data_IF_686911678471
#
_entry.id   IF_686911678471
#
_cell.length_a   1.000
_cell.length_b   1.000
_cell.length_c   1.000
_cell.angle_alpha   90.00
_cell.angle_beta   90.00
_cell.angle_gamma   90.00
#
_symmetry.space_group_name_H-M   'P 1'
#
loop_
_entity.id
_entity.type
_entity.pdbx_description
1 polymer ?
#
# COMPACT_ATOMS: atom_id res chain seq x y z
N UNK A 1 10.26 3.05 23.96
CA UNK A 1 10.58 1.86 22.49
C UNK A 1 9.65 1.44 22.01
N UNK A 2 9.16 1.81 20.24
CA UNK A 2 8.45 1.48 19.74
C UNK A 2 8.97 -0.31 19.34
N UNK A 3 8.03 -0.97 19.32
CA UNK A 3 8.55 -2.21 18.67
C UNK A 3 7.82 -1.95 17.53
N UNK A 4 8.17 -2.63 16.27
CA UNK A 4 7.57 -2.78 14.93
C UNK A 4 6.76 -3.88 15.18
N UNK A 5 5.62 -3.60 14.92
CA UNK A 5 4.81 -4.67 14.18
C UNK A 5 4.65 -5.37 13.24
N UNK A 6 5.68 -6.70 13.34
CA UNK A 6 5.83 -7.58 12.49
C UNK A 6 5.08 -8.49 11.59
N UNK A 7 4.26 -8.53 12.23
CA UNK A 7 3.20 -9.66 11.34
C UNK A 7 1.61 -8.34 10.20
N UNK A 8 2.12 -6.94 10.46
CA UNK A 8 0.80 -5.87 9.95
C UNK A 8 1.72 -5.58 9.05
N UNK A 9 1.40 -5.36 7.69
CA UNK A 9 1.68 -4.69 6.53
C UNK A 9 0.83 -4.14 5.80
N UNK A 10 1.16 -3.01 5.34
CA UNK A 10 0.73 -1.72 4.82
C UNK A 10 1.13 -2.10 4.02
N UNK A 11 0.25 -2.47 2.36
CA UNK A 11 0.52 -3.12 1.27
C UNK A 11 0.38 -1.59 0.30
N UNK A 12 1.10 -0.90 -0.44
CA UNK A 12 0.41 0.16 -1.24
C UNK A 12 0.53 -0.25 -3.04
N UNK A 13 -0.69 -0.62 -3.79
CA UNK A 13 -0.44 -1.00 -5.11
C UNK A 13 -0.35 0.31 -6.01
N UNK A 14 0.55 0.97 -6.77
CA UNK A 14 0.59 1.65 -7.52
C UNK A 14 2.19 2.19 -6.90
N UNK A 15 2.73 1.74 -6.23
CA UNK A 15 3.67 2.20 -5.47
C UNK A 15 4.69 3.16 -6.09
N UNK A 16 4.77 3.18 -7.44
CA UNK A 16 5.97 4.31 -7.94
C UNK A 16 5.31 5.20 -8.93
N UNK A 17 3.51 5.16 -8.42
CA UNK A 17 2.71 6.52 -8.86
C UNK A 17 2.91 7.81 -8.47
N UNK A 18 2.36 8.91 -8.78
CA UNK A 18 2.45 10.16 -8.59
C UNK A 18 2.18 10.16 -7.13
N UNK A 19 0.65 9.45 -7.16
CA UNK A 19 -0.22 10.38 -5.39
C UNK A 19 0.84 9.64 -4.36
N UNK A 20 1.38 7.82 -4.79
CA UNK A 20 2.64 7.51 -3.71
C UNK A 20 3.41 8.72 -2.98
N UNK A 21 4.45 9.04 -4.18
CA UNK A 21 6.08 9.43 -3.51
C UNK A 21 5.43 11.15 -3.24
N UNK A 22 4.05 11.71 -3.45
CA UNK A 22 4.06 13.03 -3.21
C UNK A 22 3.05 12.86 -2.17
N UNK A 23 2.29 12.12 -1.84
CA UNK A 23 1.53 12.32 -0.57
C UNK A 23 1.63 11.32 0.39
N UNK A 24 1.45 9.90 -0.02
CA UNK A 24 1.44 8.20 1.02
C UNK A 24 2.79 8.15 1.46
N UNK A 25 3.92 8.50 1.03
CA UNK A 25 5.13 8.08 1.29
C UNK A 25 5.25 9.53 2.44
N UNK A 26 5.26 10.48 2.06
CA UNK A 26 5.76 11.76 2.84
C UNK A 26 4.69 11.42 4.04
N UNK A 27 3.54 11.56 3.98
CA UNK A 27 2.33 11.07 5.03
C UNK A 27 3.08 9.88 5.99
N UNK A 28 3.41 9.07 5.35
CA UNK A 28 3.89 7.50 6.62
C UNK A 28 5.51 7.96 6.57
N UNK A 29 5.96 8.96 5.84
CA UNK A 29 7.11 9.27 7.11
C UNK A 29 6.71 10.01 7.97
N UNK A 30 5.58 11.44 7.99
CA UNK A 30 5.30 11.96 9.10
C UNK A 30 5.01 11.15 10.04
N UNK A 31 4.36 10.02 9.94
CA UNK A 31 3.76 9.28 10.88
C UNK A 31 4.96 8.87 12.25
N UNK A 32 6.22 8.17 10.86
CA UNK A 32 7.81 7.52 11.86
C UNK A 32 8.18 8.46 12.46
N UNK A 33 8.28 10.00 12.23
CA UNK A 33 8.77 11.29 12.79
C UNK A 33 7.75 11.54 14.11
N UNK A 34 6.62 11.63 13.89
CA UNK A 34 5.76 11.58 15.24
C UNK A 34 5.88 10.42 16.38
N UNK A 35 6.35 9.54 16.20
CA UNK A 35 6.50 8.25 16.71
C UNK A 35 4.73 7.74 16.70
N UNK A 36 4.27 8.00 15.81
CA UNK A 36 2.33 7.12 15.53
C UNK A 36 2.20 5.71 15.82
N UNK A 37 1.39 5.22 16.31
CA UNK A 37 1.31 4.00 16.58
C UNK A 37 1.19 3.05 15.10
N UNK A 38 0.45 3.70 14.37
CA UNK A 38 0.10 3.34 12.69
C UNK A 38 1.61 3.02 11.92
N UNK A 39 2.78 3.87 12.69
CA UNK A 39 3.77 3.88 12.03
C UNK A 39 5.07 2.15 12.59
N UNK A 40 4.31 1.59 13.10
CA UNK A 40 4.98 0.04 13.54
C UNK A 40 4.56 -1.01 12.61
N UNK A 41 3.89 -0.41 11.51
CA UNK A 41 3.38 -1.92 10.56
C UNK A 41 4.75 -1.94 9.71
N UNK A 42 4.99 -2.97 9.02
CA UNK A 42 5.50 -3.03 7.75
C UNK A 42 4.86 -2.05 6.61
N UNK A 43 5.71 -1.63 5.72
CA UNK A 43 5.33 -0.85 4.58
C UNK A 43 5.78 -2.06 3.35
N UNK A 44 4.90 -2.81 2.56
CA UNK A 44 5.24 -3.22 1.37
C UNK A 44 4.32 -2.53 0.04
N UNK A 45 5.53 -1.93 -1.10
CA UNK A 45 5.51 -1.04 -1.94
C UNK A 45 5.21 -2.40 -3.21
N UNK A 46 3.95 -2.25 -4.01
CA UNK A 46 3.88 -3.27 -5.14
C UNK A 46 3.90 -2.28 -5.94
N UNK A 47 5.31 -2.24 -7.54
CA UNK A 47 5.17 -1.84 -8.54
C UNK A 47 5.76 -2.41 -9.83
N UNK A 48 5.68 -1.95 -10.65
CA UNK A 48 5.76 -3.02 -11.75
C UNK A 48 7.28 -2.18 -12.22
N UNK A 49 7.90 -1.33 -12.11
CA UNK A 49 9.39 -1.13 -12.35
C UNK A 49 10.60 -1.97 -11.53
N UNK A 50 11.30 -1.87 -12.12
CA UNK A 50 12.70 -2.70 -11.48
C UNK A 50 13.93 -1.78 -10.73
N UNK A 51 13.05 -2.04 -9.32
CA UNK A 51 13.99 -1.14 -8.33
C UNK A 51 14.19 -2.68 -7.37
N UNK A 52 15.29 -2.06 -6.29
CA UNK A 52 15.48 -2.71 -5.37
C UNK A 52 15.22 -2.10 -4.20
N UNK A 53 15.33 -2.61 -2.76
CA UNK A 53 14.25 -1.46 -1.97
C UNK A 53 14.78 -0.26 -1.82
N UNK A 54 16.33 -0.13 -2.09
CA UNK A 54 17.46 0.55 -1.73
C UNK A 54 17.33 1.84 -2.63
N UNK A 55 16.95 1.72 -3.70
CA UNK A 55 16.66 1.99 -5.07
C UNK A 55 15.58 2.87 -4.87
N UNK A 56 14.13 2.28 -4.54
CA UNK A 56 13.31 2.96 -3.98
C UNK A 56 13.56 3.78 -2.65
N UNK A 57 13.75 3.38 -2.26
CA UNK A 57 14.41 4.40 -1.13
C UNK A 57 15.01 5.92 -1.10
N UNK A 58 16.07 5.52 -1.87
CA UNK A 58 16.44 6.87 -2.67
C UNK A 58 15.32 7.72 -2.94
N UNK A 59 14.15 7.38 -3.89
CA UNK A 59 13.74 7.72 -4.87
C UNK A 59 12.72 8.86 -3.23
N UNK A 60 12.29 7.76 -2.61
CA UNK A 60 11.30 8.32 -1.46
C UNK A 60 11.89 9.49 -0.53
N UNK A 61 13.23 9.36 -0.33
CA UNK A 61 13.87 10.32 0.54
C UNK A 61 13.96 11.61 -0.21
N UNK A 62 14.02 12.08 -1.52
CA UNK A 62 13.63 13.17 -2.20
C UNK A 62 12.35 13.78 -1.53
N UNK A 63 11.38 12.87 -2.26
CA UNK A 63 10.34 13.45 -2.00
C UNK A 63 9.37 13.75 -0.41
N UNK A 64 10.42 13.07 0.36
CA UNK A 64 9.96 13.25 1.54
C UNK A 64 10.28 14.76 1.93
N UNK A 65 11.90 15.39 1.75
CA UNK A 65 12.29 16.17 1.72
C UNK A 65 11.69 17.50 0.72
N UNK A 66 10.72 17.06 -0.06
CA UNK A 66 10.36 18.42 -0.84
C UNK A 66 8.54 18.26 -0.27
N UNK A 67 7.89 17.41 0.17
CA UNK A 67 6.38 17.35 0.76
C UNK A 67 6.34 17.00 1.83
N UNK A 68 7.17 16.54 2.56
CA UNK A 68 6.49 15.91 4.17
C UNK A 68 6.42 17.32 5.16
N UNK A 69 5.65 17.15 5.92
CA UNK A 69 4.70 18.09 6.70
C UNK A 69 6.00 18.25 8.07
N UNK A 70 6.72 17.28 8.45
CA UNK A 70 7.58 17.36 9.51
C UNK A 70 9.04 17.60 8.46
N UNK A 71 9.84 18.29 9.40
CA UNK A 71 11.75 18.36 9.00
C UNK A 71 12.24 16.89 8.66
N UNK A 72 12.73 16.62 7.10
CA UNK A 72 13.64 15.97 7.06
C UNK A 72 14.55 15.64 7.97
N UNK A 73 14.50 14.38 8.33
CA UNK A 73 16.02 14.05 9.75
C UNK A 73 16.66 12.39 9.21
N UNK A 74 17.87 12.23 9.12
CA UNK A 74 18.80 11.52 8.47
C UNK A 74 18.15 10.04 9.30
N UNK A 75 18.36 10.42 10.47
CA UNK A 75 17.89 9.33 11.89
C UNK A 75 16.79 8.57 11.38
N UNK A 76 15.26 9.71 11.67
CA UNK A 76 14.41 9.29 11.14
C UNK A 76 14.09 8.75 10.32
N UNK A 77 14.49 9.07 8.87
CA UNK A 77 14.56 8.39 7.61
C UNK A 77 15.03 7.41 7.62
N UNK A 78 16.47 6.85 8.36
CA UNK A 78 16.51 5.55 8.20
C UNK A 78 15.53 4.43 8.97
N UNK A 79 14.63 5.00 10.26
CA UNK A 79 13.99 4.62 10.98
C UNK A 79 12.79 3.80 10.10
N UNK A 80 12.25 4.62 9.53
CA UNK A 80 11.07 4.88 8.31
C UNK A 80 11.57 4.15 6.89
N UNK A 81 12.74 4.32 5.99
CA UNK A 81 13.24 3.01 5.53
C UNK A 81 13.20 1.54 5.55
N UNK A 82 13.78 1.09 6.72
CA UNK A 82 13.43 0.20 7.73
C UNK A 82 12.31 -0.82 7.60
N UNK A 83 11.17 -0.16 7.59
CA UNK A 83 10.21 -0.53 7.39
C UNK A 83 9.43 -1.14 6.00
N UNK A 84 10.10 -0.29 4.66
CA UNK A 84 9.84 -0.14 3.50
C UNK A 84 10.95 -1.45 3.00
N UNK A 85 9.91 -2.14 2.14
CA UNK A 85 10.37 -3.53 0.89
C UNK A 85 9.44 -3.20 0.00
N UNK A 86 9.87 -2.98 -0.93
CA UNK A 86 9.72 -2.64 -2.56
C UNK A 86 9.90 -4.46 -3.06
N UNK A 87 8.25 -5.03 -3.53
CA UNK A 87 8.06 -5.80 -4.15
C UNK A 87 7.47 -6.03 -5.73
N UNK A 88 8.38 -6.06 -6.70
CA UNK A 88 8.30 -6.02 -8.16
C UNK A 88 7.17 -6.74 -8.98
N UNK A 89 6.03 -6.42 -9.42
CA UNK A 89 5.05 -7.56 -9.60
C UNK A 89 4.13 -6.55 -10.83
N UNK A 90 3.74 -7.88 -11.63
CA UNK A 90 2.46 -7.12 -12.34
C UNK A 90 1.43 -7.34 -11.98
N UNK A 91 0.71 -6.51 -11.28
CA UNK A 91 -1.00 -6.41 -10.68
C UNK A 91 -1.80 -6.94 -11.69
N UNK A 92 -1.42 -6.94 -12.53
CA UNK A 92 -2.44 -7.63 -14.07
C UNK A 92 -2.45 -9.03 -14.12
N UNK A 93 -1.23 -9.42 -13.57
CA UNK A 93 -1.07 -11.14 -13.80
C UNK A 93 -1.32 -11.50 -12.40
N UNK A 94 -2.32 -12.23 -13.13
CA UNK A 94 -2.98 -13.44 -11.93
C UNK A 94 -1.94 -14.50 -11.22
N UNK A 95 -0.94 -14.71 -12.05
CA UNK A 95 -0.40 -15.79 -11.48
C UNK A 95 0.75 -15.26 -10.28
N UNK A 96 1.11 -14.11 -10.21
CA UNK A 96 1.84 -13.13 -9.51
C UNK A 96 1.11 -13.34 -8.20
N UNK A 97 0.06 -13.16 -8.14
CA UNK A 97 -0.21 -13.09 -6.70
C UNK A 97 -0.34 -14.69 -5.50
N UNK A 98 0.10 -15.59 -6.29
CA UNK A 98 0.59 -16.81 -5.05
C UNK A 98 2.17 -16.17 -4.57
N UNK A 99 3.27 -15.61 -5.85
CA UNK A 99 4.94 -14.94 -5.06
C UNK A 99 4.12 -13.91 -4.37
N UNK A 100 3.14 -13.09 -4.27
CA UNK A 100 3.28 -12.06 -3.18
C UNK A 100 2.61 -12.51 -1.85
N UNK A 101 1.77 -14.09 -1.94
CA UNK A 101 1.02 -14.73 -0.58
C UNK A 101 2.38 -15.82 -0.41
N UNK A 102 3.37 -15.81 -0.76
CA UNK A 102 4.82 -16.79 -0.63
C UNK A 102 5.42 -15.46 0.41
N UNK A 103 5.56 -14.82 -0.46
CA UNK A 103 6.61 -14.00 0.62
C UNK A 103 5.51 -13.22 1.49
N UNK A 104 4.53 -13.26 1.76
CA UNK A 104 3.78 -12.91 2.92
C UNK A 104 4.22 -13.76 4.60
N UNK A 105 3.91 -15.26 3.96
CA UNK A 105 3.89 -16.13 4.39
C UNK A 105 5.65 -16.19 5.42
N UNK A 106 6.41 -16.15 4.16
CA UNK A 106 8.07 -15.94 4.51
C UNK A 106 8.12 -14.79 5.41
N UNK A 107 7.91 -13.60 5.74
CA UNK A 107 8.00 -12.32 6.26
C UNK A 107 7.09 -12.48 7.89
N UNK A 108 6.19 -13.27 7.86
CA UNK A 108 5.25 -13.62 8.81
C UNK A 108 4.23 -12.69 9.02
N UNK A 109 3.93 -12.17 8.10
CA UNK A 109 2.67 -11.09 7.79
C UNK A 109 1.35 -11.62 7.59
N UNK A 110 0.55 -11.24 8.33
CA UNK A 110 -1.07 -12.12 8.14
C UNK A 110 -1.67 -11.01 8.77
N UNK A 111 -1.66 -9.68 8.78
CA UNK A 111 -2.62 -8.76 9.07
C UNK A 111 -2.36 -8.01 8.13
N UNK A 112 -3.08 -7.74 7.12
CA UNK A 112 -3.42 -6.89 6.39
C UNK A 112 -4.16 -5.33 5.92
N UNK A 113 -3.66 -4.40 5.80
CA UNK A 113 -4.01 -3.29 5.23
C UNK A 113 -4.06 -2.91 3.48
N UNK A 114 -4.63 -2.54 2.71
CA UNK A 114 -4.12 -2.36 1.13
C UNK A 114 -4.65 -1.24 1.25
N UNK A 115 -4.09 -0.77 0.22
CA UNK A 115 -4.49 0.91 -0.49
C UNK A 115 -3.65 0.77 -1.98
N UNK A 116 -4.69 1.10 -2.71
CA UNK A 116 -5.07 0.75 -3.66
C UNK A 116 -5.09 2.31 -4.53
N UNK A 117 -3.69 2.66 -5.02
CA UNK A 117 -3.13 3.87 -5.36
C UNK A 117 -3.01 3.35 -6.84
N UNK A 118 -4.11 2.73 -7.56
CA UNK A 118 -4.09 2.69 -9.15
C UNK A 118 -4.82 3.41 -9.26
N UNK A 119 -5.23 3.07 -10.87
CA UNK A 119 -6.92 3.63 -11.45
C UNK A 119 -7.55 2.59 -11.61
N UNK A 120 -8.91 3.25 -10.82
CA UNK A 120 -10.29 2.35 -11.00
C UNK A 120 -10.20 1.00 -11.78
N UNK A 121 -9.71 0.92 -12.83
CA UNK A 121 -9.96 0.00 -13.93
C UNK A 121 -9.20 -1.66 -13.23
N UNK A 122 -8.03 -1.06 -12.86
CA UNK A 122 -7.36 -2.23 -11.48
C UNK A 122 -7.86 -3.01 -10.28
N UNK A 123 -8.86 -2.63 -10.12
CA UNK A 123 -9.35 -2.29 -8.66
C UNK A 123 -10.00 -4.43 -9.03
N UNK A 124 -10.48 -4.43 -9.94
CA UNK A 124 -11.21 -5.71 -10.23
C UNK A 124 -10.02 -6.95 -10.11
N UNK A 125 -8.65 -6.52 -10.97
CA UNK A 125 -8.02 -7.68 -11.21
C UNK A 125 -7.10 -7.89 -9.89
N UNK A 126 -7.30 -6.52 -8.80
CA UNK A 126 -6.51 -7.01 -7.95
C UNK A 126 -7.54 -7.41 -6.93
N UNK A 127 -8.33 -7.02 -6.97
CA UNK A 127 -9.17 -8.32 -6.26
C UNK A 127 -9.67 -9.35 -6.36
N UNK A 128 -9.41 -9.83 -7.50
CA UNK A 128 -9.34 -11.28 -7.77
C UNK A 128 -7.79 -11.70 -8.07
N UNK A 129 -7.17 -11.03 -7.71
CA UNK A 129 -5.59 -11.55 -7.24
C UNK A 129 -5.20 -11.99 -6.02
N UNK A 130 -5.93 -10.75 -5.14
CA UNK A 130 -5.67 -11.11 -3.66
C UNK A 130 -6.96 -12.47 -3.28
N UNK A 131 -7.16 -12.87 -4.02
CA UNK A 131 -8.38 -14.14 -3.76
C UNK A 131 -6.53 -15.38 -3.45
N UNK A 132 -5.95 -15.05 -4.12
CA UNK A 132 -4.63 -16.12 -4.02
C UNK A 132 -3.77 -15.76 -2.96
N UNK A 133 -4.06 -14.72 -2.66
CA UNK A 133 -3.17 -14.29 -1.41
C UNK A 133 -3.86 -14.43 0.53
N UNK A 134 -3.18 -15.76 0.75
CA UNK A 134 -3.99 -15.96 2.27
C UNK A 134 -4.00 -15.23 3.54
N UNK A 135 -5.37 -15.04 3.76
CA UNK A 135 -5.78 -14.25 5.17
C UNK A 135 -5.97 -12.57 4.22
N UNK A 136 -5.71 -12.32 2.79
CA UNK A 136 -5.81 -10.96 2.67
C UNK A 136 -7.80 -10.58 2.99
N UNK A 137 -8.55 -11.64 2.22
CA UNK A 137 -10.35 -11.47 2.86
C UNK A 137 -9.99 -10.72 4.64
N UNK A 138 -9.38 -11.05 5.26
CA UNK A 138 -9.54 -10.40 6.62
C UNK A 138 -9.08 -9.35 7.15
N UNK A 139 -8.49 -8.83 5.78
CA UNK A 139 -7.92 -7.32 5.74
C UNK A 139 -9.08 -6.70 5.67
N UNK A 140 -8.19 -4.97 5.32
CA UNK A 140 -8.78 -3.55 5.46
C UNK A 140 -8.09 -2.78 3.56
N UNK A 141 -9.31 -2.74 2.92
CA UNK A 141 -8.91 -2.12 1.61
C UNK A 141 -9.06 -0.86 1.70
N UNK A 142 -7.96 0.27 1.43
CA UNK A 142 -8.84 1.28 0.71
C UNK A 142 -8.22 2.03 -0.35
N UNK A 143 -9.42 2.71 -0.87
CA UNK A 143 -10.13 3.35 -1.78
C UNK A 143 -10.11 4.55 -2.37
N UNK A 144 -9.44 5.44 -3.84
CA UNK A 144 -9.42 6.70 -3.41
C UNK A 144 -10.68 7.17 -4.82
N UNK A 145 -11.09 8.34 -4.37
CA UNK A 145 -12.37 8.49 -5.62
C UNK A 145 -10.73 9.02 -7.21
N UNK A 146 -11.74 8.60 -7.93
CA UNK A 146 -13.05 8.13 -8.79
C UNK A 146 -12.76 6.86 -8.23
N UNK A 147 -14.35 6.05 -8.08
CA UNK A 147 -14.33 4.61 -7.98
C UNK A 147 -14.83 3.94 -8.95
N UNK A 148 -14.70 4.51 -10.52
CA UNK A 148 -15.25 4.29 -11.35
C UNK A 148 -15.32 5.07 -12.31
N UNK A 149 -15.46 4.73 -13.73
CA UNK A 149 -15.70 6.27 -14.49
C UNK A 149 -17.11 6.33 -14.77
N UNK A 150 -17.80 5.54 -14.06
CA UNK A 150 -19.57 6.23 -14.58
C UNK A 150 -19.98 5.42 -13.12
N UNK A 151 -20.93 5.68 -12.92
CA UNK A 151 -22.40 4.90 -12.30
C UNK A 151 -22.10 3.21 -12.22
N UNK A 152 -22.41 2.39 -13.34
CA UNK A 152 -22.35 0.97 -13.88
C UNK A 152 -21.00 0.78 -13.55
N UNK A 153 -19.85 1.03 -13.79
CA UNK A 153 -18.68 0.95 -13.39
C UNK A 153 -18.11 0.68 -12.09
N UNK A 154 -18.76 1.84 -11.54
CA UNK A 154 -18.66 1.71 -9.82
C UNK A 154 -19.70 0.60 -8.99
N UNK A 155 -20.73 0.32 -9.57
CA UNK A 155 -21.35 -0.67 -8.69
C UNK A 155 -20.59 -1.91 -9.42
N UNK A 156 -20.33 -2.01 -10.14
CA UNK A 156 -19.49 -3.84 -10.70
C UNK A 156 -18.42 -3.00 -9.60
N UNK A 157 -17.49 -2.75 -9.41
CA UNK A 157 -17.01 -2.25 -8.97
C UNK A 157 -16.83 -2.87 -7.32
N UNK A 158 -17.39 -2.32 -6.97
CA UNK A 158 -18.31 -2.52 -5.38
C UNK A 158 -18.49 -3.84 -4.94
N UNK A 159 -19.51 -4.49 -6.11
CA UNK A 159 -19.62 -5.78 -6.17
C UNK A 159 -18.44 -6.57 -6.19
N UNK A 160 -17.60 -6.48 -6.82
CA UNK A 160 -16.36 -7.23 -6.74
C UNK A 160 -15.71 -7.11 -5.33
N UNK A 161 -15.29 -6.06 -4.86
CA UNK A 161 -14.57 -5.72 -3.78
C UNK A 161 -15.63 -6.22 -2.15
N UNK A 162 -16.92 -5.94 -2.50
CA UNK A 162 -17.96 -6.50 -1.50
C UNK A 162 -18.13 -7.98 -1.53
N UNK A 163 -17.56 -8.77 -2.43
CA UNK A 163 -17.67 -10.23 -2.85
C UNK A 163 -16.19 -11.15 -1.88
N UNK A 164 -15.06 -10.04 -1.69
CA UNK A 164 -13.74 -10.22 -1.43
C UNK A 164 -14.09 -9.94 -0.20
N UNK A 165 -13.94 -8.63 0.43
CA UNK A 165 -14.15 -8.35 1.29
C UNK A 165 -15.32 -7.33 2.24
N UNK A 166 -15.08 -8.16 3.87
CA UNK A 166 -16.60 -7.48 4.33
C UNK A 166 -16.77 -6.05 3.98
N UNK A 167 -18.00 -5.26 3.89
CA UNK A 167 -18.03 -4.07 3.83
C UNK A 167 -17.60 -2.82 4.66
N UNK A 168 -17.37 -3.59 5.81
CA UNK A 168 -17.04 -2.54 6.61
C UNK A 168 -16.00 -2.55 6.89
N UNK A 169 -14.75 -3.29 6.21
CA UNK A 169 -12.93 -3.28 5.44
C UNK A 169 -13.10 -2.71 4.87
N UNK A 170 -14.42 -1.81 3.86
CA UNK A 170 -13.78 -1.06 2.90
C UNK A 170 -14.01 0.11 3.28
N UNK A 171 -12.71 1.10 3.21
CA UNK A 171 -12.91 2.75 3.34
C UNK A 171 -12.35 3.35 1.90
N UNK A 172 -13.66 4.54 1.97
CA UNK A 172 -13.22 4.73 0.59
C UNK A 172 -13.28 6.36 0.86
N UNK A 173 -11.80 6.92 0.21
CA UNK A 173 -11.35 8.13 0.94
C UNK A 173 -11.69 9.30 -0.36
N UNK A 174 -11.42 10.53 -0.01
CA UNK A 174 -11.39 11.81 -0.94
C UNK A 174 -10.46 12.58 -0.74
N UNK A 175 -9.10 12.72 -1.65
CA UNK A 175 -8.35 13.46 -1.26
C UNK A 175 -8.37 14.70 -2.12
N UNK A 176 -9.09 15.42 -1.40
CA UNK A 176 -9.13 17.00 -2.06
C UNK A 176 -8.23 17.80 -1.41
N UNK A 177 -6.88 17.52 -2.08
CA UNK A 177 -6.04 18.92 -1.98
C UNK A 177 -5.35 19.22 -3.17
#
# INVERSE_FOLDING_TARGET
>A
RVNMSLNKAFTIFGGTGDLTFRKLMPAQYNMTAANAEEAQSRIIIIGRRDYTTEQYCELVRDWVKKFARLPYEKKTFEVFAKRISYFKMDISDLNEYARLSEYYTAENIDDHVFYLAVAPKFFGVIASGLKAVKEASLGKVILEKPFGEDLESAKELNKQLETFFPAENIYRIDHYL
#
